data_IF_565286304701
#
_entry.id   IF_565286304701
#
_cell.length_a   1.000
_cell.length_b   1.000
_cell.length_c   1.000
_cell.angle_alpha   90.00
_cell.angle_beta   90.00
_cell.angle_gamma   90.00
#
_symmetry.space_group_name_H-M   'P 1'
#
loop_
_entity.id
_entity.type
_entity.pdbx_description
1 polymer ?
#
# COMPACT_ATOMS: atom_id res chain seq x y z
N UNK A 1 -8.73 37.66 20.15
CA UNK A 1 -8.27 36.43 18.93
C UNK A 1 -8.64 35.32 19.54
N UNK A 2 -9.21 34.49 18.78
CA UNK A 2 -9.43 32.87 19.22
C UNK A 2 -8.42 31.92 18.65
N UNK A 3 -7.88 31.59 19.51
CA UNK A 3 -6.46 30.11 19.05
C UNK A 3 -7.28 29.51 17.80
N UNK A 4 -6.63 29.50 16.89
CA UNK A 4 -7.31 28.16 15.79
C UNK A 4 -6.44 27.44 16.67
N UNK A 5 -7.47 26.52 16.67
CA UNK A 5 -7.07 25.14 17.43
C UNK A 5 -6.81 24.56 16.10
N UNK A 6 -5.70 23.78 15.68
CA UNK A 6 -5.07 23.33 14.46
C UNK A 6 -5.95 21.76 14.79
N UNK A 7 -6.61 21.60 14.27
CA UNK A 7 -7.49 20.33 13.82
C UNK A 7 -6.28 19.58 13.52
N UNK A 8 -6.17 19.03 14.00
CA UNK A 8 -4.80 17.53 13.55
C UNK A 8 -5.11 16.98 12.01
N UNK A 9 -4.49 17.69 11.15
CA UNK A 9 -4.53 17.80 9.85
C UNK A 9 -5.33 16.44 9.86
N UNK A 10 -5.98 16.00 8.53
CA UNK A 10 -7.17 14.75 8.67
C UNK A 10 -5.79 14.26 7.43
N UNK A 11 -5.81 13.21 7.33
CA UNK A 11 -5.18 12.52 7.33
C UNK A 11 -5.28 11.77 5.90
N UNK A 12 -4.55 12.09 4.51
CA UNK A 12 -4.90 11.20 3.65
C UNK A 12 -5.27 10.17 3.63
N UNK A 13 -6.43 9.63 2.98
CA UNK A 13 -7.52 8.11 3.21
C UNK A 13 -8.38 8.44 4.88
N UNK A 14 -8.62 9.29 5.17
CA UNK A 14 -9.60 9.38 6.09
C UNK A 14 -11.08 8.64 6.33
N UNK A 15 -11.70 8.93 4.95
CA UNK A 15 -12.51 8.27 4.49
C UNK A 15 -12.70 7.65 3.76
N UNK A 16 -11.78 6.96 3.57
CA UNK A 16 -11.95 5.60 3.24
C UNK A 16 -12.46 4.20 3.73
N UNK A 17 -12.55 3.28 2.89
CA UNK A 17 -13.34 2.13 3.90
C UNK A 17 -12.17 1.44 4.50
N UNK A 18 -12.30 0.42 5.31
CA UNK A 18 -11.59 -0.41 6.22
C UNK A 18 -10.36 -0.98 5.55
N UNK A 19 -10.80 -1.55 4.38
CA UNK A 19 -10.10 -2.74 3.07
C UNK A 19 -9.04 -1.50 2.62
N UNK A 20 -9.24 -0.63 2.60
CA UNK A 20 -8.67 0.23 1.25
C UNK A 20 -8.05 1.39 2.43
N UNK A 21 -8.21 1.57 3.79
CA UNK A 21 -7.11 2.07 4.82
C UNK A 21 -6.21 1.35 5.27
N UNK A 22 -6.17 -0.11 5.23
CA UNK A 22 -5.17 -0.69 5.70
C UNK A 22 -3.67 -1.18 4.19
N UNK A 23 -5.06 -1.44 3.43
CA UNK A 23 -3.94 -1.53 1.93
C UNK A 23 -3.28 -0.15 1.95
N UNK A 24 -3.49 1.37 1.89
CA UNK A 24 -2.95 2.35 2.03
C UNK A 24 -2.39 2.41 2.95
N UNK A 25 -2.45 1.69 4.14
CA UNK A 25 -1.21 1.99 5.80
C UNK A 25 0.00 0.43 5.48
N UNK A 26 -0.21 -0.34 4.57
CA UNK A 26 0.92 -1.16 4.72
C UNK A 26 1.54 -0.63 2.91
N UNK A 27 1.17 0.19 2.42
CA UNK A 27 2.06 0.73 1.24
C UNK A 27 2.77 2.05 1.84
N UNK A 28 2.52 2.51 3.10
CA UNK A 28 3.30 3.68 3.35
C UNK A 28 4.49 2.97 4.27
N UNK A 29 3.84 2.15 4.67
CA UNK A 29 5.07 1.79 6.15
C UNK A 29 5.93 0.43 4.80
N UNK A 30 5.69 0.20 3.62
CA UNK A 30 6.42 -1.33 3.31
C UNK A 30 5.97 -2.42 4.06
N UNK A 31 4.84 -2.41 4.97
CA UNK A 31 4.61 -4.08 5.35
C UNK A 31 3.18 -4.48 5.22
N UNK A 32 3.12 -5.17 3.73
CA UNK A 32 1.98 -5.96 3.52
C UNK A 32 2.37 -7.02 3.75
N UNK A 33 1.32 -8.09 3.56
CA UNK A 33 1.38 -9.32 3.33
C UNK A 33 1.60 -9.84 2.60
N UNK A 34 2.83 -9.59 1.97
CA UNK A 34 3.44 -9.84 0.55
C UNK A 34 4.54 -11.31 1.36
N UNK A 35 5.10 -11.86 -0.32
CA UNK A 35 5.63 -13.35 0.30
C UNK A 35 6.48 -12.70 1.44
N UNK A 36 7.39 -11.73 0.96
CA UNK A 36 8.79 -11.15 1.63
C UNK A 36 8.56 -11.38 3.32
N UNK A 37 7.20 -10.31 3.43
CA UNK A 37 6.93 -10.00 5.23
C UNK A 37 6.67 -11.43 5.63
N UNK A 38 5.65 -12.35 4.87
CA UNK A 38 5.27 -13.68 5.54
C UNK A 38 6.43 -14.46 5.58
N UNK A 39 7.49 -14.71 4.98
CA UNK A 39 8.43 -15.33 5.33
C UNK A 39 9.28 -14.46 6.54
N UNK A 40 9.55 -13.50 6.45
CA UNK A 40 10.33 -12.77 7.78
C UNK A 40 9.77 -13.11 9.04
N UNK A 41 8.62 -13.40 9.56
CA UNK A 41 7.36 -13.26 10.04
C UNK A 41 6.95 -15.13 10.67
N UNK A 42 7.68 -15.98 9.64
CA UNK A 42 7.43 -17.37 9.82
C UNK A 42 6.26 -17.88 9.30
N UNK A 43 5.99 -17.65 8.63
CA UNK A 43 4.62 -17.70 7.93
C UNK A 43 4.78 -18.51 6.62
N UNK A 44 5.47 -18.02 5.78
CA UNK A 44 6.14 -18.88 4.74
C UNK A 44 7.53 -19.19 5.24
N UNK A 45 7.68 -20.77 3.99
CA UNK A 45 9.41 -21.25 3.70
C UNK A 45 10.00 -19.89 2.84
N UNK A 46 9.29 -19.52 1.86
CA UNK A 46 10.45 -18.85 1.05
C UNK A 46 9.61 -17.16 1.16
N UNK A 47 10.69 -16.43 -0.10
CA UNK A 47 10.26 -15.58 0.15
C UNK A 47 9.77 -14.55 -1.25
N UNK A 48 9.21 -16.11 -1.92
CA UNK A 48 8.94 -15.84 -3.41
C UNK A 48 7.78 -16.27 -3.66
N UNK A 49 7.56 -15.79 -4.91
CA UNK A 49 6.26 -15.80 -5.61
C UNK A 49 6.17 -15.93 -7.09
N UNK A 50 5.14 -16.72 -7.21
CA UNK A 50 4.90 -17.60 -8.49
C UNK A 50 5.74 -17.31 -9.84
N UNK A 51 6.27 -15.83 -10.34
CA UNK A 51 6.37 -15.48 -10.96
C UNK A 51 8.10 -15.40 -11.43
N UNK A 52 9.14 -15.92 -10.57
CA UNK A 52 10.56 -15.80 -10.39
C UNK A 52 11.15 -14.58 -10.16
N UNK A 53 10.38 -13.84 -9.15
CA UNK A 53 11.66 -12.98 -8.59
C UNK A 53 11.45 -13.27 -7.22
N UNK A 54 12.92 -12.90 -6.94
CA UNK A 54 13.47 -13.56 -5.60
C UNK A 54 13.20 -13.03 -4.68
N UNK A 55 12.27 -12.11 -4.48
CA UNK A 55 11.71 -11.50 -2.99
C UNK A 55 10.02 -10.98 -3.77
N UNK A 56 8.85 -11.17 -3.36
CA UNK A 56 7.67 -10.39 -3.73
C UNK A 56 7.96 -9.26 -2.32
N UNK A 57 8.21 -8.34 -2.36
CA UNK A 57 7.64 -6.82 -1.73
C UNK A 57 6.72 -6.17 -2.15
N UNK A 58 6.17 -5.17 -1.10
CA UNK A 58 4.80 -4.29 -1.35
C UNK A 58 5.65 -3.54 -2.51
N UNK A 59 6.59 -2.73 -2.27
CA UNK A 59 7.42 -2.10 -3.54
C UNK A 59 7.48 -3.03 -5.04
N UNK A 60 7.52 -4.19 -4.87
CA UNK A 60 7.64 -4.92 -6.22
C UNK A 60 6.03 -4.84 -6.58
N UNK A 61 5.38 -5.46 -5.98
CA UNK A 61 3.80 -5.81 -5.97
C UNK A 61 3.40 -4.23 -6.33
N UNK A 62 3.37 -3.34 -6.01
CA UNK A 62 3.05 -1.78 -6.53
C UNK A 62 3.57 -1.20 -7.91
N UNK A 63 4.79 -1.49 -8.08
CA UNK A 63 5.54 -0.91 -8.85
C UNK A 63 5.74 -1.72 -10.00
N UNK A 64 6.09 -2.75 -10.15
CA UNK A 64 7.00 -3.98 -11.12
C UNK A 64 6.09 -4.92 -11.23
N UNK A 65 5.14 -5.58 -10.43
CA UNK A 65 4.30 -6.38 -10.94
C UNK A 65 3.05 -5.81 -12.11
N UNK A 66 3.15 -6.69 -13.27
CA UNK A 66 2.45 -6.10 -14.15
C UNK A 66 1.02 -6.17 -14.22
N UNK A 67 0.36 -6.85 -13.12
CA UNK A 67 -0.84 -6.87 -13.16
C UNK A 67 -1.61 -5.78 -11.86
N UNK A 68 -0.57 -5.17 -10.75
CA UNK A 68 -1.34 -4.74 -9.97
C UNK A 68 -0.28 -3.02 -9.82
N UNK A 69 0.66 -3.22 -10.57
CA UNK A 69 1.42 -1.39 -10.91
C UNK A 69 0.76 -0.55 -10.48
N UNK A 70 1.03 0.85 -10.02
CA UNK A 70 0.62 1.81 -10.26
C UNK A 70 1.48 2.68 -10.78
N UNK A 71 0.69 3.19 -11.77
CA UNK A 71 1.54 3.99 -12.93
C UNK A 71 2.30 5.46 -12.47
N UNK A 72 1.42 6.26 -11.21
CA UNK A 72 2.13 7.57 -10.62
C UNK A 72 3.81 6.97 -9.63
N UNK A 73 3.92 8.17 -9.02
CA UNK A 73 4.61 8.10 -7.72
C UNK A 73 4.74 7.27 -6.75
N UNK A 74 5.38 7.12 -5.35
CA UNK A 74 5.31 6.75 -4.01
C UNK A 74 4.58 8.27 -3.91
N UNK A 75 5.11 9.02 -4.14
CA UNK A 75 4.36 10.11 -3.16
C UNK A 75 2.73 10.58 -3.71
N UNK A 76 2.25 9.98 -4.46
CA UNK A 76 1.10 10.23 -4.99
C UNK A 76 0.41 9.18 -4.68
N UNK A 77 0.84 7.90 -4.44
CA UNK A 77 0.71 6.56 -3.89
C UNK A 77 -0.15 7.45 -2.14
N UNK A 78 1.63 7.70 -1.31
CA UNK A 78 1.19 8.10 0.12
C UNK A 78 -0.01 9.21 0.06
N UNK A 79 0.15 10.13 -0.71
CA UNK A 79 -0.66 11.39 -0.30
C UNK A 79 -2.19 11.25 -1.12
N UNK A 80 -2.42 9.71 -1.29
CA UNK A 80 -3.81 9.41 -2.09
C UNK A 80 -4.09 10.15 -2.78
N UNK A 81 -3.49 10.35 -4.21
CA UNK A 81 -4.10 11.01 -5.23
C UNK A 81 -4.91 10.45 -5.89
N UNK A 82 -6.55 11.39 -6.58
CA UNK A 82 -7.28 10.87 -7.10
C UNK A 82 -7.24 9.45 -8.11
N UNK A 83 -5.90 9.68 -8.97
CA UNK A 83 -5.38 8.67 -9.16
C UNK A 83 -4.70 7.22 -8.59
N UNK A 84 -4.15 7.66 -7.49
CA UNK A 84 -4.18 6.76 -6.30
C UNK A 84 -4.95 5.62 -5.87
N UNK A 85 -6.29 7.22 -5.51
CA UNK A 85 -7.46 6.12 -4.88
C UNK A 85 -7.70 5.38 -5.67
N UNK A 86 -8.27 5.96 -7.30
CA UNK A 86 -8.68 4.48 -7.95
C UNK A 86 -8.32 3.42 -8.48
N UNK A 87 -6.76 3.30 -8.30
CA UNK A 87 -6.07 2.60 -8.37
C UNK A 87 -6.03 1.39 -7.52
N UNK A 88 -6.37 2.25 -5.87
CA UNK A 88 -6.61 1.47 -4.68
C UNK A 88 -7.94 0.98 -4.61
N UNK A 89 -8.68 1.01 -5.07
CA UNK A 89 -10.20 0.66 -5.38
C UNK A 89 -10.32 -0.39 -6.26
N UNK A 90 -9.11 -0.49 -7.60
CA UNK A 90 -9.43 -1.63 -8.32
C UNK A 90 -8.76 -2.95 -7.97
N UNK A 91 -7.92 -2.48 -6.90
CA UNK A 91 -6.69 -3.23 -6.42
C UNK A 91 -7.70 -4.63 -5.56
N UNK A 92 -7.61 -5.56 -6.82
CA UNK A 92 -7.95 -7.04 -6.74
C UNK A 92 -7.85 -8.02 -4.92
N UNK A 93 -6.52 -7.61 -5.15
CA UNK A 93 -5.32 -8.20 -4.26
C UNK A 93 -5.44 -7.21 -2.47
N UNK A 94 -5.44 -7.87 -1.95
CA UNK A 94 -5.01 -7.06 0.00
C UNK A 94 -4.10 -7.21 0.35
N UNK A 95 -3.03 -6.30 0.22
CA UNK A 95 -1.96 -6.08 0.78
C UNK A 95 -1.71 -6.00 1.77
#
# INVERSE_FOLDING_TARGET
MVPTVELCSVVPGFNLTWREWCSHSRIRSDQSRCAYSLHKWGFKDTPTYDYGSEAQTTTHICRECQLTSFSGSLKDSHNLTPLAAQWLQNLKINL
#
